data_IF_905177399506
#
_entry.id   IF_905177399506
#
_cell.length_a   1.000
_cell.length_b   1.000
_cell.length_c   1.000
_cell.angle_alpha   90.00
_cell.angle_beta   90.00
_cell.angle_gamma   90.00
#
_symmetry.space_group_name_H-M   'P 1'
#
loop_
_entity.id
_entity.type
_entity.pdbx_description
1 polymer ?
#
# COMPACT_ATOMS: atom_id res chain seq x y z
N UNK A 1 11.47 -2.93 -1.68
CA UNK A 1 12.63 -3.43 -1.53
C UNK A 1 12.73 -3.25 -0.27
N UNK A 2 12.27 -2.39 0.62
CA UNK A 2 13.25 -2.41 2.30
C UNK A 2 12.31 -3.52 3.02
N UNK A 3 10.98 -3.99 2.40
CA UNK A 3 10.28 -5.22 3.09
C UNK A 3 11.27 -6.87 3.29
N UNK A 4 12.08 -6.84 2.64
CA UNK A 4 13.38 -7.78 2.54
C UNK A 4 14.60 -7.74 3.68
N UNK A 5 14.39 -6.39 4.43
CA UNK A 5 15.57 -5.99 5.05
C UNK A 5 14.79 -6.51 6.51
N UNK A 6 16.08 -6.72 7.62
CA UNK A 6 15.69 -6.82 8.62
C UNK A 6 15.81 -5.90 9.28
N UNK A 7 15.13 -5.42 10.78
CA UNK A 7 15.04 -4.48 11.45
C UNK A 7 16.23 -3.62 11.74
N UNK A 8 16.94 -3.96 12.31
CA UNK A 8 18.64 -2.82 12.54
C UNK A 8 19.18 -2.99 11.03
N UNK A 9 19.13 -3.70 9.82
CA UNK A 9 19.80 -3.31 8.69
C UNK A 9 18.87 -2.19 8.17
N UNK A 10 17.44 -2.04 8.17
CA UNK A 10 16.59 -0.66 7.80
C UNK A 10 17.02 0.32 8.86
N UNK A 11 16.92 0.16 10.15
CA UNK A 11 17.13 1.08 11.08
C UNK A 11 18.57 1.98 10.99
N UNK A 12 19.37 1.21 10.29
CA UNK A 12 20.92 1.53 10.48
C UNK A 12 21.37 2.23 9.66
N UNK A 13 21.06 1.78 8.16
CA UNK A 13 21.35 1.45 6.81
C UNK A 13 20.52 2.16 5.87
N UNK A 14 19.42 2.67 6.25
CA UNK A 14 17.81 3.00 5.29
C UNK A 14 17.53 4.22 5.67
N UNK A 15 16.81 4.30 7.03
CA UNK A 15 16.06 5.10 7.36
C UNK A 15 17.05 6.55 7.71
N UNK A 16 17.35 6.56 8.27
CA UNK A 16 18.81 7.72 8.23
C UNK A 16 18.82 8.67 6.77
N UNK A 17 19.03 8.02 5.83
CA UNK A 17 18.95 8.64 4.56
C UNK A 17 17.73 8.89 4.43
N UNK A 18 17.16 8.07 4.10
CA UNK A 18 15.69 8.36 4.02
C UNK A 18 14.89 9.80 4.70
N UNK A 19 15.21 9.75 5.95
CA UNK A 19 15.15 11.09 6.66
C UNK A 19 15.62 12.39 6.49
N UNK A 20 16.93 12.21 6.37
CA UNK A 20 17.51 13.14 5.18
C UNK A 20 16.89 13.46 3.96
N UNK A 21 17.25 12.54 3.09
CA UNK A 21 16.49 12.76 1.49
C UNK A 21 15.27 13.64 2.16
N UNK A 22 14.25 13.72 2.69
CA UNK A 22 13.21 14.31 2.92
C UNK A 22 13.28 15.74 3.77
N UNK A 23 14.22 15.96 4.49
CA UNK A 23 14.82 17.06 5.09
C UNK A 23 15.50 17.99 3.92
N UNK A 24 15.52 17.85 2.87
CA UNK A 24 16.61 17.89 2.08
C UNK A 24 15.50 18.27 0.90
N UNK A 25 15.19 17.47 -0.03
CA UNK A 25 14.05 17.81 -0.79
C UNK A 25 13.03 18.38 -0.41
N UNK A 26 11.96 18.34 0.61
CA UNK A 26 11.20 19.23 1.14
C UNK A 26 9.77 18.88 -0.18
N UNK A 27 9.42 17.32 0.03
CA UNK A 27 8.47 16.97 -1.28
C UNK A 27 7.44 17.68 -0.77
N UNK A 28 6.17 17.98 -1.15
CA UNK A 28 4.79 18.45 -0.72
C UNK A 28 4.15 17.21 -0.03
N UNK A 29 4.57 16.09 -0.73
CA UNK A 29 4.38 14.56 -0.15
C UNK A 29 5.67 13.98 -0.14
N UNK A 30 5.84 13.18 0.89
CA UNK A 30 6.58 11.61 1.09
C UNK A 30 5.52 10.66 1.32
N UNK A 31 5.77 9.90 -0.16
CA UNK A 31 5.12 8.75 -0.45
C UNK A 31 6.65 7.46 -0.14
N UNK A 32 6.09 6.59 0.29
CA UNK A 32 6.75 5.44 0.10
C UNK A 32 5.94 3.91 -0.33
N UNK A 33 7.13 3.69 -1.29
CA UNK A 33 6.94 2.26 -1.67
C UNK A 33 7.85 1.27 -1.10
N UNK A 34 7.58 0.29 -0.95
CA UNK A 34 8.35 -1.22 -0.99
C UNK A 34 7.31 -2.38 -1.27
N UNK A 35 7.78 -3.19 -2.03
CA UNK A 35 7.83 -4.72 -2.36
C UNK A 35 8.40 -5.49 -0.30
N UNK A 36 7.86 -6.56 -0.49
CA UNK A 36 7.98 -6.92 0.48
C UNK A 36 7.47 -7.51 1.44
N UNK A 37 7.66 -7.87 2.90
CA UNK A 37 6.38 -7.93 3.75
C UNK A 37 6.93 -6.58 4.98
N UNK A 38 5.85 -5.82 4.93
CA UNK A 38 6.65 -4.62 5.88
C UNK A 38 5.37 -4.69 7.38
N UNK A 39 5.00 -5.66 7.59
CA UNK A 39 4.44 -6.11 9.27
C UNK A 39 5.10 -5.54 10.21
N UNK A 40 6.61 -5.86 10.15
CA UNK A 40 7.46 -5.36 10.76
C UNK A 40 7.70 -4.23 10.91
N UNK A 41 7.39 -2.90 10.04
CA UNK A 41 8.74 -1.93 9.84
C UNK A 41 7.07 -1.03 9.87
N UNK A 42 5.86 -0.89 9.23
CA UNK A 42 5.53 0.22 8.86
C UNK A 42 5.29 1.30 9.84
N UNK A 43 4.80 0.96 11.43
CA UNK A 43 4.81 1.90 12.23
C UNK A 43 6.28 2.81 12.43
N UNK A 44 7.21 2.20 11.86
CA UNK A 44 8.76 3.60 12.01
C UNK A 44 8.30 4.19 10.42
N UNK A 45 7.82 3.87 9.91
CA UNK A 45 7.77 4.39 8.53
C UNK A 45 6.54 5.37 8.25
N UNK A 46 5.94 5.20 8.56
CA UNK A 46 4.60 5.79 8.86
C UNK A 46 4.80 7.08 9.79
N UNK A 47 5.95 7.07 10.60
CA UNK A 47 5.91 8.15 11.35
C UNK A 47 7.09 9.43 10.26
N UNK A 48 7.82 8.47 9.21
CA UNK A 48 8.80 9.76 8.51
C UNK A 48 7.66 10.06 6.98
N UNK A 49 6.34 9.54 6.82
CA UNK A 49 5.87 9.27 5.50
C UNK A 49 4.42 9.57 5.33
N UNK A 50 3.95 10.50 4.58
CA UNK A 50 2.60 11.23 4.54
C UNK A 50 1.51 10.11 4.08
N UNK A 51 2.02 9.21 2.87
CA UNK A 51 1.32 8.25 2.29
C UNK A 51 1.82 6.94 1.90
N UNK A 52 1.19 5.59 2.47
CA UNK A 52 2.15 4.28 2.47
C UNK A 52 1.18 3.90 1.04
N UNK A 53 2.34 3.78 -0.74
CA UNK A 53 1.86 3.37 -1.70
C UNK A 53 2.60 2.23 -1.54
N UNK A 54 1.16 1.43 -2.74
CA UNK A 54 1.35 0.81 -3.47
C UNK A 54 1.89 -0.45 -2.56
N UNK A 55 1.95 -1.24 -1.01
CA UNK A 55 2.47 -1.94 -0.21
C UNK A 55 1.76 -3.27 0.16
N UNK A 56 2.45 -4.20 1.05
CA UNK A 56 2.10 -5.69 1.32
C UNK A 56 1.41 -5.77 1.14
N UNK A 57 0.35 -6.79 0.49
CA UNK A 57 -1.17 -7.42 -0.04
C UNK A 57 -1.45 -7.84 1.44
N UNK A 58 -0.48 -8.66 2.21
CA UNK A 58 -0.64 -8.98 3.32
C UNK A 58 -0.88 -8.13 5.10
N UNK A 59 -0.64 -6.85 4.32
CA UNK A 59 -0.56 -5.73 5.70
C UNK A 59 -1.98 -5.36 5.78
N UNK A 60 -2.00 -5.24 7.40
CA UNK A 60 -3.28 -5.48 7.90
C UNK A 60 -3.90 -3.70 7.83
N UNK A 61 -4.90 -3.47 6.99
CA UNK A 61 -5.37 -2.17 7.06
C UNK A 61 -6.07 -1.36 8.07
N UNK A 62 -6.62 -2.34 8.70
CA UNK A 62 -7.78 -2.07 10.13
C UNK A 62 -6.84 -1.58 11.06
N UNK A 63 -5.29 -2.64 11.56
CA UNK A 63 -4.68 -2.41 12.66
C UNK A 63 -3.88 -1.03 12.06
N UNK A 64 -3.31 -0.56 10.90
CA UNK A 64 -3.05 0.47 10.44
C UNK A 64 -4.09 1.34 11.14
N UNK A 65 -5.32 1.30 10.59
CA UNK A 65 -6.33 2.39 11.03
C UNK A 65 -6.87 3.07 12.40
N UNK A 66 -6.55 1.91 13.24
CA UNK A 66 -6.82 1.79 14.50
C UNK A 66 -5.60 2.38 15.25
N UNK A 67 -4.49 2.52 14.89
CA UNK A 67 -3.10 2.84 15.58
C UNK A 67 -2.45 4.31 14.65
N UNK A 68 -2.66 4.69 13.56
CA UNK A 68 -2.88 5.92 12.38
C UNK A 68 -3.94 6.02 11.48
N UNK A 69 -4.79 7.42 11.84
CA UNK A 69 -5.61 7.65 11.61
C UNK A 69 -5.35 8.45 10.69
N UNK A 70 -4.28 9.39 10.13
CA UNK A 70 -4.01 10.81 9.51
C UNK A 70 -2.72 10.02 8.25
N UNK A 71 -2.20 8.68 8.54
CA UNK A 71 -1.25 8.35 7.28
C UNK A 71 -2.51 8.07 6.13
N UNK A 72 -2.25 8.46 4.56
CA UNK A 72 -2.62 8.51 3.73
C UNK A 72 -2.67 6.94 2.63
N UNK A 73 -2.97 5.88 3.06
CA UNK A 73 -3.27 4.58 2.47
C UNK A 73 -3.87 4.13 0.84
N UNK A 74 -2.57 3.68 0.04
CA UNK A 74 -2.77 3.05 -1.59
C UNK A 74 -2.85 1.96 -1.59
N UNK A 75 -3.42 1.17 -1.93
CA UNK A 75 -3.28 -0.24 -1.91
C UNK A 75 -4.54 -1.46 -1.65
N UNK A 76 -4.19 -2.48 -1.03
CA UNK A 76 -3.23 -3.05 -1.09
C UNK A 76 -3.88 -4.30 -1.88
N UNK A 77 -4.53 -4.20 -2.61
CA UNK A 77 -5.01 -5.41 -3.39
C UNK A 77 -3.97 -6.76 -3.93
N UNK A 78 -3.97 -7.74 -3.92
CA UNK A 78 -3.02 -8.93 -4.40
C UNK A 78 -2.91 -9.01 -5.84
N UNK A 79 -1.58 -8.25 -6.60
CA UNK A 79 -1.61 -8.15 -8.04
C UNK A 79 -1.80 -9.81 -8.62
N UNK A 80 -1.69 -10.51 -8.10
CA UNK A 80 -1.53 -11.93 -8.44
C UNK A 80 -2.90 -12.91 -7.97
N UNK A 81 -2.98 -12.78 -6.98
CA UNK A 81 -3.87 -13.58 -6.76
C UNK A 81 -5.67 -13.45 -6.47
N UNK A 82 -5.47 -11.63 -6.30
CA UNK A 82 -6.84 -11.28 -6.84
C UNK A 82 -6.96 -10.72 -8.06
N UNK A 83 -5.83 -10.26 -8.53
CA UNK A 83 -6.29 -9.62 -10.13
C UNK A 83 -5.62 -10.30 -11.34
N UNK A 84 -4.62 -11.15 -11.15
CA UNK A 84 -4.11 -12.14 -12.16
C UNK A 84 -5.35 -13.49 -11.86
N UNK A 85 -5.13 -14.08 -11.16
CA UNK A 85 -5.70 -15.30 -11.11
C UNK A 85 -7.40 -15.48 -10.08
N UNK A 86 -7.92 -14.54 -9.40
CA UNK A 86 -9.19 -14.18 -9.55
C UNK A 86 -10.32 -13.78 -10.86
N UNK A 87 -11.27 -13.78 -9.89
CA UNK A 87 -12.45 -13.32 -10.59
C UNK A 87 -13.36 -11.66 -10.80
N UNK A 88 -13.94 -11.36 -11.56
CA UNK A 88 -13.98 -9.71 -11.12
C UNK A 88 -15.30 -9.74 -9.82
N UNK A 89 -16.15 -10.91 -9.52
CA UNK A 89 -16.81 -10.65 -8.48
C UNK A 89 -16.67 -10.37 -7.08
N UNK A 90 -15.21 -11.36 -7.24
CA UNK A 90 -14.52 -11.63 -5.85
C UNK A 90 -13.61 -10.30 -5.92
N UNK A 91 -12.64 -9.55 -6.70
CA UNK A 91 -12.20 -8.32 -6.99
C UNK A 91 -13.12 -7.62 -6.44
N UNK A 92 -14.36 -7.27 -7.17
CA UNK A 92 -15.64 -6.20 -6.48
C UNK A 92 -15.74 -6.19 -4.95
N UNK A 93 -15.65 -7.50 -4.44
CA UNK A 93 -15.91 -7.96 -2.91
C UNK A 93 -14.74 -7.39 -1.87
N UNK A 94 -13.54 -8.02 -2.55
CA UNK A 94 -12.44 -7.54 -1.53
C UNK A 94 -11.98 -5.72 -1.90
N UNK A 95 -12.04 -5.26 -3.11
CA UNK A 95 -12.32 -3.90 -3.11
C UNK A 95 -12.92 -3.41 -2.36
N UNK A 96 -14.48 -3.50 -2.14
CA UNK A 96 -15.39 -2.74 -1.10
C UNK A 96 -14.97 -3.13 0.59
N UNK A 97 -14.32 -4.41 0.48
CA UNK A 97 -13.66 -4.51 2.27
C UNK A 97 -12.37 -3.83 2.62
N UNK A 98 -11.73 -3.64 1.35
CA UNK A 98 -10.13 -2.78 1.60
C UNK A 98 -10.77 -1.35 1.59
N UNK A 99 -12.03 -0.83 0.50
CA UNK A 99 -12.36 0.38 0.82
C UNK A 99 -13.05 0.75 2.63
N UNK A 100 -13.88 -0.13 2.72
CA UNK A 100 -14.67 -0.08 4.52
C UNK A 100 -13.00 0.24 5.13
N UNK A 101 -12.40 -0.99 5.77
CA UNK A 101 -11.67 -1.16 6.26
C UNK A 101 -10.20 0.26 5.89
N UNK A 102 -9.99 0.77 4.89
CA UNK A 102 -9.16 1.96 4.61
C UNK A 102 -9.90 3.31 5.23
N UNK A 103 -11.38 3.65 4.98
CA UNK A 103 -11.71 4.54 5.59
C UNK A 103 -11.06 5.96 4.92
N UNK A 104 -11.20 6.87 5.72
CA UNK A 104 -10.76 8.14 5.55
C UNK A 104 -9.29 8.55 5.00
N UNK A 105 -8.80 8.89 3.68
CA UNK A 105 -7.40 9.01 3.78
C UNK A 105 -6.83 7.62 2.86
N UNK A 106 -8.14 6.94 1.92
CA UNK A 106 -7.46 6.01 1.46
C UNK A 106 -7.95 6.08 -0.25
N UNK A 107 -7.09 4.92 -0.89
CA UNK A 107 -7.75 5.15 -2.79
C UNK A 107 -7.14 3.44 -2.80
N UNK A 108 -8.60 2.94 -3.24
CA UNK A 108 -8.39 1.83 -3.67
C UNK A 108 -7.00 1.59 -4.72
N UNK A 109 -6.17 0.55 -4.58
CA UNK A 109 -5.00 0.39 -5.27
C UNK A 109 -4.42 -1.41 -5.32
N UNK A 110 -3.15 -1.74 -6.10
CA UNK A 110 -2.77 -2.70 -5.84
C UNK A 110 -1.66 -2.30 -4.84
N UNK A 111 -1.14 -3.59 -4.21
CA UNK A 111 -0.02 -4.26 -3.22
C UNK A 111 1.25 -4.44 -3.79
N UNK A 112 1.47 -4.10 -4.97
CA UNK A 112 2.30 -4.18 -5.11
C UNK A 112 2.19 -3.34 -7.25
N UNK A 113 2.78 -4.46 -8.23
CA UNK A 113 2.84 -3.55 -9.33
C UNK A 113 1.71 -4.78 -10.31
N UNK A 114 1.07 -4.27 -11.28
CA UNK A 114 -0.36 -5.07 -12.16
C UNK A 114 0.99 -5.91 -12.60
N UNK A 115 0.27 -7.33 -12.65
CA UNK A 115 1.15 -8.10 -13.51
C UNK A 115 0.26 -8.63 -14.86
N UNK A 116 1.79 -8.37 -15.83
CA UNK A 116 1.73 -9.21 -16.77
C UNK A 116 0.65 -10.18 -17.42
N UNK A 117 -0.49 -10.05 -18.24
CA UNK A 117 -1.46 -10.97 -18.81
C UNK A 117 -2.85 -10.75 -17.24
N UNK A 118 -3.13 -9.57 -16.65
CA UNK A 118 -4.00 -9.46 -15.59
C UNK A 118 -5.33 -9.19 -16.63
N UNK A 119 -6.51 -10.44 -17.15
CA UNK A 119 -7.58 -9.61 -17.97
C UNK A 119 -7.65 -8.02 -17.63
N UNK A 120 -8.47 -8.26 -18.64
CA UNK A 120 -8.58 -6.78 -19.10
C UNK A 120 -10.38 -6.89 -17.89
N UNK A 121 -11.31 -7.26 -18.23
CA UNK A 121 -12.11 -7.13 -17.31
C UNK A 121 -11.81 -7.00 -16.31
N UNK A 122 -10.86 -7.53 -15.10
CA UNK A 122 -10.74 -7.80 -13.75
C UNK A 122 -9.41 -6.30 -13.27
N UNK A 123 -9.26 -5.64 -14.71
CA UNK A 123 -8.15 -4.53 -14.45
C UNK A 123 -9.49 -3.67 -14.51
N UNK A 124 -10.88 -3.46 -15.13
CA UNK A 124 -11.73 -2.24 -15.34
C UNK A 124 -12.41 -2.65 -14.01
N UNK A 125 -12.79 -3.68 -13.23
CA UNK A 125 -13.36 -3.29 -12.01
C UNK A 125 -12.59 -2.30 -11.04
N UNK A 126 -11.28 -2.13 -10.64
CA UNK A 126 -10.49 -1.02 -9.95
C UNK A 126 -11.08 0.24 -10.66
N UNK A 127 -10.78 0.80 -11.75
CA UNK A 127 -11.51 1.45 -12.56
C UNK A 127 -13.01 2.05 -12.31
N UNK A 128 -13.57 1.06 -12.42
CA UNK A 128 -15.16 1.19 -11.94
C UNK A 128 -15.48 2.05 -11.28
N UNK A 129 -14.92 0.89 -9.73
CA UNK A 129 -14.83 1.57 -7.84
C UNK A 129 -14.39 2.70 -7.97
N UNK A 130 -13.30 2.99 -8.28
CA UNK A 130 -12.64 4.27 -8.28
C UNK A 130 -13.79 5.71 -8.74
N UNK A 131 -14.33 5.22 -9.53
CA UNK A 131 -15.53 6.52 -10.26
C UNK A 131 -16.81 6.31 -9.63
N UNK A 132 -17.00 5.34 -8.41
CA UNK A 132 -18.58 5.36 -7.53
C UNK A 132 -17.89 5.39 -5.85
N UNK A 133 -17.01 5.70 -5.48
CA UNK A 133 -15.98 6.75 -4.40
C UNK A 133 -15.37 7.73 -4.29
#
# INVERSE_FOLDING_TARGET
MVGYLGDSVFKDLVLPYLVELYAVVKPNHRIFHSDGTLQWIWKTICKEVDVLFSFDPNLDIDKIRQENKDIFLIGNIDPVKIMLEGKSEEIVKISWEKIRAGGKNFALGLGGELVSGTPEENIKVISYLQDEF
#
